data_IF_122512608944
#
_entry.id   IF_122512608944
#
_cell.length_a   1.000
_cell.length_b   1.000
_cell.length_c   1.000
_cell.angle_alpha   90.00
_cell.angle_beta   90.00
_cell.angle_gamma   90.00
#
_symmetry.space_group_name_H-M   'P 1'
#
loop_
_entity.id
_entity.type
_entity.pdbx_description
1 polymer ?
#
# COMPACT_ATOMS: atom_id res chain seq x y z
N UNK A 1 -31.59 -6.10 -13.45
CA UNK A 1 -31.89 -5.16 -13.21
C UNK A 1 -31.83 -5.17 -11.46
N UNK A 2 -30.95 -3.58 -10.81
CA UNK A 2 -31.01 -3.26 -9.63
C UNK A 2 -31.75 -2.37 -9.10
N UNK A 3 -32.83 -2.62 -8.10
CA UNK A 3 -33.73 -2.19 -7.78
C UNK A 3 -33.20 -0.49 -6.85
N UNK A 4 -34.04 0.38 -6.89
CA UNK A 4 -33.64 1.45 -6.00
C UNK A 4 -33.83 1.11 -4.35
N UNK A 5 -33.38 1.31 -3.31
CA UNK A 5 -33.11 1.16 -2.24
C UNK A 5 -34.29 1.79 -1.23
N UNK A 6 -35.06 0.67 -0.71
CA UNK A 6 -36.02 1.27 0.51
C UNK A 6 -35.46 2.28 1.54
N UNK A 7 -36.47 2.93 2.66
CA UNK A 7 -35.74 3.73 2.97
C UNK A 7 -35.33 3.54 4.45
N UNK A 8 -36.00 1.96 4.42
CA UNK A 8 -35.46 0.97 5.61
C UNK A 8 -34.07 0.14 5.46
N UNK A 9 -33.79 0.12 4.13
CA UNK A 9 -32.81 0.01 3.49
C UNK A 9 -31.32 1.03 3.73
N UNK A 10 -31.90 1.96 3.23
CA UNK A 10 -30.95 3.33 3.55
C UNK A 10 -30.54 3.54 4.89
N UNK A 11 -31.85 3.55 5.83
CA UNK A 11 -31.74 3.97 7.49
C UNK A 11 -30.63 3.06 7.84
N UNK A 12 -30.63 1.32 7.80
CA UNK A 12 -30.16 0.36 8.14
C UNK A 12 -28.57 0.51 7.30
N UNK A 13 -27.99 0.97 6.48
CA UNK A 13 -27.09 1.17 5.63
C UNK A 13 -26.39 2.30 6.11
N UNK A 14 -27.15 3.35 6.65
CA UNK A 14 -26.63 4.76 7.16
C UNK A 14 -25.71 4.04 8.42
N UNK A 15 -26.13 3.31 9.45
CA UNK A 15 -25.62 2.40 10.22
C UNK A 15 -24.50 1.86 9.78
N UNK A 16 -24.94 0.79 9.16
CA UNK A 16 -24.01 -0.26 8.81
C UNK A 16 -22.42 0.27 8.14
N UNK A 17 -22.67 1.16 7.25
CA UNK A 17 -21.34 1.59 6.60
C UNK A 17 -20.08 2.51 7.29
N UNK A 18 -20.75 3.11 8.27
CA UNK A 18 -19.72 3.50 9.28
C UNK A 18 -19.01 2.56 9.87
N UNK A 19 -19.53 1.22 10.63
CA UNK A 19 -19.35 0.53 11.29
C UNK A 19 -18.05 -0.49 10.87
N UNK A 20 -18.34 -0.54 9.27
CA UNK A 20 -17.72 -1.48 8.19
C UNK A 20 -16.45 -0.47 8.00
N UNK A 21 -16.67 0.97 8.16
CA UNK A 21 -15.70 1.53 7.64
C UNK A 21 -14.49 1.61 9.21
N UNK A 22 -15.36 1.92 9.96
CA UNK A 22 -14.41 1.41 11.28
C UNK A 22 -13.60 0.85 11.37
N UNK A 23 -14.70 -0.44 11.10
CA UNK A 23 -13.54 -1.95 11.47
C UNK A 23 -12.70 -2.20 9.92
N UNK A 24 -12.79 -1.59 9.24
CA UNK A 24 -11.31 -1.75 8.26
C UNK A 24 -10.43 -0.87 8.52
N UNK A 25 -10.49 0.28 9.26
CA UNK A 25 -9.30 1.63 9.87
C UNK A 25 -8.66 0.75 10.95
N UNK A 26 -9.73 0.19 11.92
CA UNK A 26 -9.18 -0.33 12.82
C UNK A 26 -8.47 -1.95 12.53
N UNK A 27 -8.24 -2.32 11.25
CA UNK A 27 -7.69 -3.67 11.05
C UNK A 27 -8.54 -5.25 11.22
N UNK A 28 -9.54 -4.69 11.71
CA UNK A 28 -10.88 -6.24 12.69
C UNK A 28 -11.36 -6.79 11.72
N UNK A 29 -10.62 -7.17 11.42
CA UNK A 29 -11.69 -8.66 10.27
C UNK A 29 -12.78 -9.24 10.93
N UNK A 30 -12.77 -9.66 12.15
CA UNK A 30 -13.68 -10.25 12.55
C UNK A 30 -14.96 -9.41 12.44
N UNK A 31 -14.63 -8.46 12.80
CA UNK A 31 -16.08 -7.58 12.68
C UNK A 31 -15.95 -6.66 11.58
N UNK A 32 -15.46 -6.40 10.70
CA UNK A 32 -15.36 -6.34 9.38
C UNK A 32 -16.69 -7.27 8.46
N UNK A 33 -16.01 -8.48 8.64
CA UNK A 33 -16.63 -9.83 8.22
C UNK A 33 -18.18 -9.85 8.33
N UNK A 34 -18.68 -9.95 9.93
CA UNK A 34 -20.15 -9.38 10.03
C UNK A 34 -20.70 -8.27 9.83
N UNK A 35 -20.47 -7.10 9.81
CA UNK A 35 -21.07 -6.26 9.29
C UNK A 35 -21.17 -6.05 8.15
N UNK A 36 -20.12 -6.45 7.04
CA UNK A 36 -19.95 -6.68 5.59
C UNK A 36 -21.44 -7.55 5.54
N UNK A 37 -21.67 -8.48 6.11
CA UNK A 37 -22.60 -9.98 5.99
C UNK A 37 -23.58 -9.00 6.19
N UNK A 38 -23.83 -8.49 6.97
CA UNK A 38 -25.21 -7.54 7.38
C UNK A 38 -25.44 -6.62 5.94
N UNK A 39 -24.74 -5.68 5.47
CA UNK A 39 -24.66 -5.02 4.41
C UNK A 39 -24.76 -5.94 3.43
N UNK A 40 -24.91 -6.61 3.24
CA UNK A 40 -25.15 -7.97 1.73
C UNK A 40 -26.29 -8.28 1.82
N UNK A 41 -27.19 -8.71 2.98
CA UNK A 41 -28.17 -9.06 3.04
C UNK A 41 -29.00 -8.38 3.19
N UNK A 42 -28.87 -6.81 3.54
CA UNK A 42 -29.36 -5.78 2.94
C UNK A 42 -29.50 -5.26 1.45
N UNK A 43 -28.23 -5.62 0.96
CA UNK A 43 -28.45 -5.18 -0.73
C UNK A 43 -28.54 -6.40 -1.48
N UNK A 44 -29.35 -7.58 -0.97
CA UNK A 44 -29.58 -8.66 -1.87
C UNK A 44 -30.97 -8.56 -2.28
N UNK A 45 -32.34 -8.21 -1.35
CA UNK A 45 -33.51 -8.14 -1.26
C UNK A 45 -34.00 -6.69 -2.43
N UNK A 46 -32.71 -6.09 -3.23
CA UNK A 46 -32.62 -5.44 -3.96
C UNK A 46 -31.69 -5.14 -5.34
N UNK A 47 -30.73 -6.50 -5.19
CA UNK A 47 -29.97 -6.91 -5.99
C UNK A 47 -29.09 -6.05 -6.74
N UNK A 48 -28.42 -4.89 -5.84
CA UNK A 48 -27.75 -4.27 -5.43
C UNK A 48 -26.42 -4.30 -5.69
N UNK A 49 -25.81 -5.56 -6.96
CA UNK A 49 -24.81 -6.20 -7.17
C UNK A 49 -23.25 -5.32 -7.23
N UNK A 50 -23.25 -3.97 -7.37
CA UNK A 50 -22.01 -3.04 -7.53
C UNK A 50 -21.91 -2.83 -6.09
N UNK A 51 -23.00 -2.45 -5.58
CA UNK A 51 -22.73 -1.64 -4.12
C UNK A 51 -21.82 -3.27 -3.08
N UNK A 52 -22.22 -4.09 -3.43
CA UNK A 52 -22.20 -5.76 -2.90
C UNK A 52 -20.44 -5.68 -3.16
N UNK A 53 -20.07 -5.94 -4.24
CA UNK A 53 -18.55 -5.83 -4.73
C UNK A 53 -17.85 -5.17 -4.05
N UNK A 54 -18.03 -3.65 -4.31
CA UNK A 54 -17.44 -2.17 -3.20
C UNK A 54 -17.20 -2.83 -2.34
N UNK A 55 -18.47 -3.29 -1.11
CA UNK A 55 -17.99 -3.65 0.41
C UNK A 55 -17.53 -4.77 0.34
N UNK A 56 -17.20 -6.19 -0.65
CA UNK A 56 -16.41 -6.95 -0.55
C UNK A 56 -15.27 -6.48 -1.10
N UNK A 57 -14.75 -5.62 -1.84
CA UNK A 57 -12.69 -5.25 -2.38
C UNK A 57 -12.54 -4.84 -1.21
N UNK A 58 -13.39 -3.60 -0.09
CA UNK A 58 -12.97 -3.12 0.85
C UNK A 58 -12.13 -4.13 2.01
N UNK A 59 -12.81 -5.66 2.24
CA UNK A 59 -12.72 -6.64 3.02
C UNK A 59 -11.52 -7.70 2.22
N UNK A 60 -11.59 -7.82 0.94
CA UNK A 60 -10.42 -8.52 0.81
C UNK A 60 -9.12 -7.41 0.52
N UNK A 61 -9.32 -6.22 0.38
CA UNK A 61 -7.92 -5.46 0.29
C UNK A 61 -7.58 -5.53 1.69
N UNK A 62 -8.53 -5.50 2.67
CA UNK A 62 -7.81 -5.38 4.06
C UNK A 62 -7.45 -6.78 4.34
N UNK A 63 -7.63 -8.27 3.69
CA UNK A 63 -6.77 -9.22 4.00
C UNK A 63 -5.41 -9.38 2.98
N UNK A 64 -5.67 -8.79 2.05
CA UNK A 64 -4.35 -8.30 1.02
C UNK A 64 -3.03 -7.78 1.87
N UNK A 65 -3.61 -6.95 3.05
CA UNK A 65 -3.21 -5.78 3.99
C UNK A 65 -2.57 -6.46 5.09
N UNK A 66 -3.41 -7.73 5.58
CA UNK A 66 -3.37 -8.73 6.28
C UNK A 66 -2.34 -10.37 6.18
N UNK A 67 -1.83 -9.79 4.57
CA UNK A 67 -1.36 -11.30 4.24
C UNK A 67 -1.77 -12.61 3.90
N UNK A 68 -3.45 -12.31 4.35
CA UNK A 68 -4.29 -13.61 4.18
C UNK A 68 -4.43 -13.93 2.87
N UNK A 69 -3.45 -14.10 1.18
CA UNK A 69 -3.39 -13.99 0.15
C UNK A 69 -4.67 -14.74 -0.23
N UNK A 70 -4.46 -16.13 0.29
CA UNK A 70 -5.73 -16.69 -0.55
C UNK A 70 -7.13 -16.40 -0.30
N UNK A 71 -7.38 -15.74 1.23
CA UNK A 71 -8.77 -15.33 0.83
C UNK A 71 -9.10 -14.34 -0.21
N UNK A 72 -8.34 -13.00 -0.41
CA UNK A 72 -7.98 -11.94 -0.71
C UNK A 72 -7.69 -12.18 -2.67
N UNK A 73 -7.23 -13.49 -3.00
CA UNK A 73 -7.31 -13.72 -4.35
C UNK A 73 -8.45 -14.64 -4.75
N UNK A 74 -9.05 -15.11 -3.88
CA UNK A 74 -10.07 -15.63 -4.21
C UNK A 74 -11.46 -14.70 -3.67
N UNK A 75 -11.46 -13.81 -3.12
CA UNK A 75 -12.60 -12.59 -3.06
C UNK A 75 -12.24 -11.90 -4.34
N UNK A 76 -10.87 -11.32 -5.07
CA UNK A 76 -11.28 -10.34 -6.36
C UNK A 76 -11.40 -11.08 -7.69
N UNK A 77 -10.85 -12.75 -7.42
CA UNK A 77 -11.47 -13.45 -8.63
C UNK A 77 -13.35 -13.42 -8.65
N UNK A 78 -13.49 -13.55 -7.49
CA UNK A 78 -15.01 -13.82 -7.49
C UNK A 78 -15.58 -12.34 -7.60
N UNK A 79 -14.94 -11.16 -7.59
CA UNK A 79 -15.57 -10.16 -7.66
C UNK A 79 -16.07 -9.95 -9.63
N UNK A 80 -14.65 -10.25 -9.99
CA UNK A 80 -14.44 -10.29 -11.20
C UNK A 80 -15.51 -10.86 -12.44
N UNK A 81 -15.85 -12.10 -11.31
CA UNK A 81 -16.65 -13.13 -12.09
C UNK A 81 -18.15 -12.54 -12.05
N UNK A 82 -18.74 -11.69 -10.99
CA UNK A 82 -19.77 -11.07 -10.80
C UNK A 82 -19.81 -9.94 -11.11
N UNK A 83 -19.13 -9.29 -11.28
CA UNK A 83 -19.25 -7.82 -12.18
C UNK A 83 -18.97 -7.35 -13.72
N UNK A 84 -19.18 -6.63 -13.93
CA UNK A 84 -19.01 -6.57 -15.55
C UNK A 84 -17.65 -5.99 -15.48
N UNK A 85 -17.29 -6.33 -16.73
CA UNK A 85 -16.02 -6.20 -16.90
C UNK A 85 -15.56 -4.25 -17.68
N UNK A 86 -16.53 -3.92 -18.22
CA UNK A 86 -16.78 -2.11 -17.80
C UNK A 86 -16.74 -1.43 -17.15
N UNK A 87 -16.66 -1.82 -15.56
CA UNK A 87 -17.12 -1.20 -14.52
C UNK A 87 -15.86 -0.93 -13.62
N UNK A 88 -15.79 0.41 -12.79
CA UNK A 88 -14.36 0.79 -12.06
C UNK A 88 -13.98 -0.68 -10.92
N UNK A 89 -15.23 -0.93 -10.72
CA UNK A 89 -15.14 -2.14 -9.53
C UNK A 89 -14.33 -2.94 -9.90
N UNK A 90 -14.38 -3.71 -11.33
CA UNK A 90 -13.94 -4.76 -12.02
C UNK A 90 -12.50 -4.91 -12.16
N UNK A 91 -12.14 -3.23 -12.59
CA UNK A 91 -10.47 -3.03 -12.93
C UNK A 91 -9.89 -2.58 -11.65
N UNK A 92 -10.68 -2.04 -10.33
CA UNK A 92 -10.05 -2.17 -9.30
C UNK A 92 -9.91 -3.23 -9.17
N UNK A 93 -10.73 -4.81 -8.66
CA UNK A 93 -10.44 -5.69 -8.29
C UNK A 93 -9.33 -6.53 -9.22
N UNK A 94 -9.05 -6.40 -10.39
CA UNK A 94 -8.19 -6.68 -11.60
C UNK A 94 -6.65 -6.03 -10.75
N UNK A 95 -6.52 -4.55 -10.44
CA UNK A 95 -5.30 -4.11 -10.04
C UNK A 95 -4.96 -5.15 -8.34
N UNK A 96 -5.81 -4.92 -7.70
CA UNK A 96 -5.59 -5.57 -6.74
C UNK A 96 -5.43 -7.22 -6.52
N UNK A 97 -5.70 -7.79 -7.44
CA UNK A 97 -5.33 -9.10 -7.49
C UNK A 97 -3.99 -9.47 -7.78
N UNK A 98 -3.80 -8.34 -9.41
CA UNK A 98 -2.14 -8.75 -9.23
C UNK A 98 -1.30 -8.29 -8.39
N UNK A 99 -1.82 -7.27 -7.41
CA UNK A 99 -0.44 -6.96 -6.28
C UNK A 99 -0.98 -8.09 -5.45
N UNK A 100 -2.16 -8.70 -5.15
CA UNK A 100 -1.90 -10.46 -4.20
C UNK A 100 -0.72 -11.28 -4.95
N UNK A 101 -0.96 -11.30 -6.44
CA UNK A 101 -0.02 -12.28 -7.15
C UNK A 101 1.56 -11.88 -7.32
N UNK A 102 1.68 -10.71 -7.04
CA UNK A 102 3.08 -10.16 -6.77
C UNK A 102 3.85 -9.84 -5.21
N UNK A 103 2.65 -10.19 -4.53
CA UNK A 103 3.12 -10.30 -3.34
C UNK A 103 3.56 -11.63 -2.72
N UNK A 104 2.75 -12.23 -3.61
CA UNK A 104 3.56 -13.92 -3.58
C UNK A 104 4.34 -14.38 -4.84
N UNK A 105 4.92 -13.56 -5.12
CA UNK A 105 5.91 -13.84 -6.15
C UNK A 105 5.59 -14.51 -7.58
N UNK A 106 4.34 -14.47 -7.56
CA UNK A 106 3.76 -15.34 -8.61
C UNK A 106 3.56 -14.31 -10.32
N UNK A 107 4.93 -13.84 -10.61
CA UNK A 107 4.55 -12.98 -11.45
C UNK A 107 4.10 -13.19 -13.22
N UNK A 108 3.75 -14.49 -13.28
CA UNK A 108 3.20 -15.62 -14.38
C UNK A 108 1.72 -14.63 -14.27
N UNK A 109 1.13 -14.91 -13.17
CA UNK A 109 -0.25 -14.49 -12.76
C UNK A 109 -0.90 -13.22 -12.74
N UNK A 110 0.30 -12.14 -12.18
CA UNK A 110 0.61 -10.98 -12.27
C UNK A 110 0.42 -10.46 -13.48
N UNK A 111 0.77 -10.64 -14.71
CA UNK A 111 1.38 -9.71 -16.32
C UNK A 111 0.87 -9.65 -16.52
N UNK A 112 -0.40 -10.58 -16.48
CA UNK A 112 -1.92 -10.65 -17.48
C UNK A 112 -2.84 -9.65 -16.72
N UNK A 113 -2.91 -9.42 -15.81
CA UNK A 113 -3.91 -8.50 -15.00
C UNK A 113 -3.18 -7.25 -14.66
N UNK A 114 -2.10 -7.00 -14.90
CA UNK A 114 -1.30 -5.89 -15.10
C UNK A 114 -1.88 -5.08 -16.44
N UNK A 115 -1.31 -6.09 -17.46
CA UNK A 115 -1.93 -5.58 -18.74
C UNK A 115 -3.12 -4.99 -19.23
N UNK A 116 -4.69 -6.34 -18.72
CA UNK A 116 -5.88 -5.91 -18.66
C UNK A 116 -5.94 -4.65 -17.89
N UNK A 117 -5.63 -3.94 -16.55
CA UNK A 117 -5.46 -3.14 -16.05
C UNK A 117 -5.27 -1.70 -16.64
N UNK A 118 -4.03 -2.03 -17.54
CA UNK A 118 -3.49 -0.78 -18.01
C UNK A 118 -3.96 -0.67 -19.48
N UNK A 119 -4.51 -1.18 -19.94
CA UNK A 119 -4.68 -1.60 -21.45
C UNK A 119 -6.23 -1.00 -21.23
N UNK A 120 -7.28 -0.62 -20.25
CA UNK A 120 -8.68 -0.07 -20.34
C UNK A 120 -8.99 1.27 -20.42
N UNK A 121 -8.87 1.12 -21.47
CA UNK A 121 -9.56 3.13 -21.40
C UNK A 121 -11.31 3.01 -21.36
N UNK A 122 -11.84 1.69 -21.34
CA UNK A 122 -13.15 2.42 -21.56
C UNK A 122 -14.07 2.51 -20.52
N UNK A 123 -13.26 1.89 -19.03
CA UNK A 123 -13.72 2.13 -17.70
C UNK A 123 -13.76 3.94 -17.28
N UNK A 124 -12.20 4.43 -17.70
CA UNK A 124 -12.54 5.77 -17.27
C UNK A 124 -12.10 6.71 -18.64
N UNK A 125 -13.39 7.26 -18.40
CA UNK A 125 -13.85 8.10 -19.36
C UNK A 125 -13.09 9.63 -19.64
N UNK A 126 -12.22 10.20 -18.64
CA UNK A 126 -11.37 11.23 -18.60
C UNK A 126 -9.97 10.72 -18.45
N UNK A 127 -9.39 11.12 -19.57
CA UNK A 127 -7.93 11.04 -20.17
C UNK A 127 -7.01 11.37 -19.01
N UNK A 128 -7.12 12.86 -18.38
CA UNK A 128 -6.39 13.24 -17.30
C UNK A 128 -6.77 12.20 -16.44
N UNK A 129 -7.61 11.81 -15.81
CA UNK A 129 -8.13 10.63 -14.49
C UNK A 129 -7.46 9.39 -14.51
N UNK A 130 -7.35 9.21 -16.27
CA UNK A 130 -6.70 7.75 -16.67
C UNK A 130 -5.30 8.10 -16.57
N UNK A 131 -4.93 8.96 -17.02
CA UNK A 131 -3.38 9.25 -16.48
C UNK A 131 -2.47 8.86 -15.42
N UNK A 132 -3.63 9.77 -14.40
CA UNK A 132 -3.26 9.53 -12.83
C UNK A 132 -3.60 8.29 -12.37
N UNK A 133 -4.82 7.44 -12.49
CA UNK A 133 -4.69 6.28 -12.44
C UNK A 133 -3.48 5.34 -13.40
N UNK A 134 -3.14 5.47 -14.28
CA UNK A 134 -2.23 4.35 -14.76
C UNK A 134 -0.56 4.81 -14.06
N UNK A 135 -0.84 5.83 -13.78
CA UNK A 135 0.79 6.42 -13.03
C UNK A 135 0.79 6.42 -11.68
N UNK A 136 -0.66 5.97 -11.21
CA UNK A 136 -0.72 5.85 -9.43
C UNK A 136 -0.84 4.52 -9.64
N UNK A 137 -1.08 3.42 -10.15
CA UNK A 137 -0.94 2.50 -10.46
C UNK A 137 0.37 1.28 -10.60
N UNK A 138 0.97 1.84 -11.65
CA UNK A 138 2.26 1.58 -11.72
C UNK A 138 3.52 1.80 -10.67
N UNK A 139 3.38 2.99 -10.26
CA UNK A 139 4.09 3.49 -8.82
C UNK A 139 3.72 2.43 -7.59
N UNK A 140 2.43 2.27 -7.64
CA UNK A 140 2.19 0.97 -6.74
C UNK A 140 2.46 -0.83 -6.99
N UNK A 141 2.66 -1.00 -8.25
CA UNK A 141 3.53 -2.46 -8.67
C UNK A 141 4.65 -2.16 -8.14
N UNK A 142 5.33 -0.88 -8.33
CA UNK A 142 6.77 -0.95 -8.17
C UNK A 142 7.45 -0.92 -6.34
N UNK A 143 6.20 -0.40 -5.89
CA UNK A 143 6.30 -0.36 -4.52
C UNK A 143 6.17 -1.71 -4.05
N UNK A 144 5.44 -2.63 -4.67
CA UNK A 144 4.82 -3.35 -3.96
C UNK A 144 6.05 -4.95 -4.14
N UNK A 145 6.53 -4.95 -5.35
CA UNK A 145 7.20 -5.81 -5.51
C UNK A 145 8.68 -5.40 -4.64
N UNK A 146 8.91 -4.24 -4.79
CA UNK A 146 10.00 -3.38 -3.91
C UNK A 146 9.86 -4.14 -2.01
N UNK A 147 9.13 -3.63 -1.58
CA UNK A 147 8.55 -4.35 -0.69
C UNK A 147 8.78 -5.69 -0.12
N UNK A 148 7.92 -6.99 -0.71
CA UNK A 148 7.96 -8.71 -0.96
C UNK A 148 9.31 -8.75 -1.05
N UNK A 149 9.77 -8.44 -2.35
CA UNK A 149 11.26 -9.22 -2.53
C UNK A 149 12.91 -8.24 -1.57
N UNK A 150 12.08 -7.50 -0.20
CA UNK A 150 13.05 -7.29 0.78
C UNK A 150 12.99 -8.09 1.75
N UNK A 151 11.79 -9.43 1.47
CA UNK A 151 11.05 -9.85 3.06
C UNK A 151 12.07 -11.01 2.87
N UNK A 152 12.59 -11.48 3.90
CA UNK A 152 13.25 -12.85 3.83
C UNK A 152 13.15 -13.47 5.70
N UNK A 153 11.95 -14.34 5.18
CA UNK A 153 11.73 -14.91 6.99
C UNK A 153 13.15 -15.92 7.41
N UNK A 154 13.98 -16.08 6.34
CA UNK A 154 15.34 -16.58 7.09
C UNK A 154 16.29 -15.94 7.82
N UNK A 155 15.70 -15.17 7.80
CA UNK A 155 16.87 -13.97 8.26
C UNK A 155 15.94 -13.02 9.21
N UNK A 156 16.78 -13.44 10.63
CA UNK A 156 16.19 -12.98 11.54
C UNK A 156 17.04 -12.48 12.64
N UNK A 157 17.85 -11.38 11.43
CA UNK A 157 18.66 -10.75 12.61
C UNK A 157 17.98 -9.47 14.01
N UNK A 158 18.42 -9.55 14.89
CA UNK A 158 18.08 -8.54 15.78
C UNK A 158 19.30 -7.56 15.88
N UNK A 159 18.67 -5.63 15.41
CA UNK A 159 19.91 -5.00 15.78
C UNK A 159 19.63 -4.22 17.04
N UNK A 160 20.65 -3.86 17.93
CA UNK A 160 20.91 -3.76 18.72
C UNK A 160 20.56 -2.03 18.54
N UNK A 161 19.47 -1.25 19.25
CA UNK A 161 18.73 -0.46 19.35
C UNK A 161 19.87 1.16 19.34
N UNK A 162 20.50 1.00 20.14
CA UNK A 162 21.65 2.00 20.36
C UNK A 162 22.61 1.76 19.24
N UNK A 163 22.90 1.43 18.57
CA UNK A 163 23.68 1.50 17.03
C UNK A 163 22.67 1.80 16.23
N UNK A 164 21.69 1.03 16.07
CA UNK A 164 20.48 1.93 14.91
C UNK A 164 20.41 3.41 15.28
N UNK A 165 20.59 3.88 16.49
CA UNK A 165 20.20 5.08 16.59
C UNK A 165 21.65 6.00 16.10
N UNK A 166 22.16 5.72 16.48
CA UNK A 166 23.99 6.18 16.46
C UNK A 166 24.25 6.30 15.04
N UNK A 167 24.29 5.28 14.46
CA UNK A 167 24.20 5.16 12.69
C UNK A 167 22.98 5.97 12.12
N UNK A 168 21.99 6.50 12.56
CA UNK A 168 20.97 7.52 12.14
C UNK A 168 20.98 8.96 12.22
N UNK A 169 21.52 9.34 13.27
CA UNK A 169 21.61 10.46 13.74
C UNK A 169 23.34 10.90 13.06
N UNK A 170 24.03 9.63 12.83
CA UNK A 170 24.96 10.14 11.93
C UNK A 170 24.80 10.27 10.78
N UNK A 171 23.94 9.45 10.04
CA UNK A 171 23.30 9.86 8.67
C UNK A 171 22.63 10.86 8.62
N UNK A 172 21.95 11.35 9.09
CA UNK A 172 20.89 12.96 9.14
C UNK A 172 22.16 13.98 9.61
N UNK A 173 22.90 14.03 10.30
CA UNK A 173 24.13 15.31 10.33
C UNK A 173 24.68 15.31 9.31
N UNK A 174 25.23 14.30 8.46
CA UNK A 174 26.12 14.16 7.39
C UNK A 174 25.94 14.13 5.94
N UNK A 175 24.49 13.71 5.99
CA UNK A 175 24.04 13.75 4.40
C UNK A 175 22.46 14.67 4.56
N UNK A 176 22.21 14.78 3.04
CA UNK A 176 21.37 15.85 2.63
C UNK A 176 19.95 13.97 2.16
N UNK A 177 18.78 14.98 2.03
CA UNK A 177 17.82 14.27 2.22
C UNK A 177 18.09 13.59 0.74
N UNK A 178 18.64 13.84 -0.25
CA UNK A 178 18.83 13.70 -1.59
C UNK A 178 19.92 12.21 -1.18
N UNK A 179 20.65 12.18 -0.43
CA UNK A 179 21.96 11.54 -0.28
C UNK A 179 21.28 10.17 0.61
N UNK A 180 20.08 10.78 1.47
CA UNK A 180 19.48 9.45 2.35
C UNK A 180 18.61 8.56 1.28
N UNK A 181 18.17 9.31 0.25
CA UNK A 181 17.71 8.02 -0.70
C UNK A 181 18.56 7.35 -1.37
N UNK A 182 19.83 7.85 -2.21
CA UNK A 182 20.95 7.52 -2.33
C UNK A 182 21.47 6.10 -1.71
N UNK A 183 21.41 6.79 -0.38
CA UNK A 183 22.04 5.48 0.77
C UNK A 183 21.10 4.19 0.90
N UNK A 184 19.74 4.70 0.77
CA UNK A 184 18.57 3.91 1.16
C UNK A 184 19.05 2.75 -0.44
N UNK A 185 19.03 3.45 -1.74
CA UNK A 185 19.04 2.96 -3.09
C UNK A 185 20.65 1.75 -3.10
N UNK A 186 21.29 2.01 -2.21
CA UNK A 186 22.66 1.82 -2.23
C UNK A 186 22.31 0.19 -1.48
N UNK A 187 21.78 0.55 -0.24
CA UNK A 187 21.62 -0.28 0.39
C UNK A 187 20.54 -1.46 0.10
N UNK A 188 19.63 -1.47 -1.13
CA UNK A 188 18.86 -2.46 -1.77
C UNK A 188 19.39 -3.34 -2.34
N UNK A 189 19.06 -4.64 -2.17
CA UNK A 189 19.64 -5.74 -3.10
C UNK A 189 19.18 -5.62 -4.82
N UNK A 190 20.52 -5.76 -5.42
CA UNK A 190 20.23 -5.87 -6.91
C UNK A 190 19.40 -6.64 -7.59
N UNK A 191 18.85 -7.70 -6.51
CA UNK A 191 17.68 -8.50 -6.89
C UNK A 191 16.51 -7.64 -7.20
N UNK A 192 16.09 -6.91 -5.74
CA UNK A 192 15.23 -6.16 -5.56
C UNK A 192 15.14 -5.01 -6.63
N UNK A 193 16.04 -4.53 -7.13
CA UNK A 193 16.40 -3.47 -8.34
C UNK A 193 15.42 -3.80 -9.24
N UNK A 194 16.09 -5.01 -10.11
CA UNK A 194 15.96 -5.76 -10.92
C UNK A 194 14.51 -5.99 -10.99
N UNK A 195 13.67 -6.54 -10.11
CA UNK A 195 12.28 -7.12 -9.96
C UNK A 195 11.12 -5.56 -10.35
N UNK A 196 11.88 -4.62 -9.72
CA UNK A 196 11.36 -2.74 -10.01
C UNK A 196 11.56 -2.78 -11.44
N UNK A 197 12.92 -2.91 -12.07
CA UNK A 197 13.22 -2.54 -13.40
C UNK A 197 12.25 -3.21 -14.05
N UNK A 198 11.74 -4.79 -13.91
CA UNK A 198 11.49 -5.87 -14.89
C UNK A 198 9.68 -5.54 -14.96
N UNK A 199 9.21 -4.99 -13.65
CA UNK A 199 7.50 -4.89 -13.20
C UNK A 199 7.48 -3.26 -14.22
N UNK A 200 8.16 -2.62 -13.84
CA UNK A 200 8.00 -1.13 -14.52
C UNK A 200 8.36 -0.96 -16.02
N UNK A 201 9.07 -1.55 -16.32
CA UNK A 201 9.07 -1.51 -17.60
C UNK A 201 8.13 -2.55 -18.68
N UNK A 202 7.32 -3.97 -18.02
CA UNK A 202 6.81 -4.48 -18.28
C UNK A 202 5.53 -3.54 -18.10
N UNK A 203 4.99 -2.75 -17.11
CA UNK A 203 3.90 -2.21 -16.81
C UNK A 203 3.49 -0.85 -18.00
N UNK A 204 5.13 -0.19 -18.34
CA UNK A 204 5.00 0.97 -19.10
C UNK A 204 4.60 0.74 -20.43
N UNK A 205 5.02 -0.90 -20.95
CA UNK A 205 5.18 -1.20 -22.05
C UNK A 205 3.79 -1.57 -22.57
N UNK A 206 2.86 -1.66 -21.61
CA UNK A 206 1.22 -1.80 -21.96
C UNK A 206 0.45 -0.21 -21.94
N UNK A 207 1.28 0.69 -22.12
CA UNK A 207 0.99 1.90 -22.29
C UNK A 207 0.74 2.48 -23.79
N UNK A 208 0.19 3.68 -23.83
CA UNK A 208 0.02 4.18 -25.69
C UNK A 208 1.72 4.99 -25.55
N UNK A 209 2.03 5.28 -26.71
CA UNK A 209 3.61 5.95 -26.84
C UNK A 209 3.34 7.46 -26.30
N UNK A 210 2.17 8.32 -26.21
CA UNK A 210 2.23 9.62 -25.25
C UNK A 210 2.25 9.58 -24.63
N UNK A 211 1.62 8.47 -23.67
CA UNK A 211 1.49 7.92 -21.65
C UNK A 211 3.17 7.78 -21.20
N UNK A 212 3.34 6.79 -22.33
CA UNK A 212 4.48 6.60 -21.72
C UNK A 212 5.79 7.18 -21.70
N UNK A 213 5.42 8.46 -22.74
CA UNK A 213 6.44 9.68 -22.61
C UNK A 213 6.55 10.55 -21.64
N UNK A 214 5.37 10.78 -20.91
CA UNK A 214 5.14 11.25 -19.59
C UNK A 214 5.50 10.96 -18.25
N UNK A 215 6.38 10.00 -18.77
CA UNK A 215 6.62 9.14 -17.18
C UNK A 215 8.38 8.60 -17.40
N UNK A 216 9.62 9.31 -16.29
CA UNK A 216 10.58 8.59 -16.57
C UNK A 216 10.92 6.92 -16.76
N UNK A 217 11.71 6.90 -17.19
CA UNK A 217 12.22 5.61 -18.24
C UNK A 217 12.21 4.27 -17.10
N UNK A 218 12.43 3.51 -17.42
CA UNK A 218 12.30 2.32 -16.28
C UNK A 218 14.14 2.27 -15.97
N UNK A 219 14.90 2.34 -16.78
CA UNK A 219 16.33 2.57 -16.49
C UNK A 219 17.06 3.56 -15.47
N UNK A 220 15.95 4.65 -14.87
CA UNK A 220 15.80 5.36 -13.88
C UNK A 220 15.66 4.73 -12.63
N UNK A 221 15.07 3.72 -12.74
CA UNK A 221 14.56 2.78 -11.61
C UNK A 221 15.40 2.04 -10.53
N UNK A 222 16.64 1.63 -11.53
CA UNK A 222 17.67 1.10 -10.98
C UNK A 222 19.00 1.87 -10.12
N UNK A 223 18.74 3.22 -10.95
CA UNK A 223 19.63 4.13 -9.95
C UNK A 223 19.38 4.22 -8.64
N UNK A 224 20.35 4.20 -7.73
CA UNK A 224 20.42 4.36 -6.35
C UNK A 224 19.44 5.13 -5.82
N UNK A 225 19.38 6.71 -6.44
CA UNK A 225 18.35 7.48 -5.41
C UNK A 225 17.38 7.41 -5.62
N UNK A 226 16.40 6.96 -7.18
CA UNK A 226 15.08 6.22 -7.46
C UNK A 226 14.76 5.11 -7.07
N UNK A 227 15.69 3.90 -6.94
CA UNK A 227 15.50 2.53 -6.19
C UNK A 227 15.23 3.30 -4.31
N UNK A 228 16.15 3.94 -4.07
CA UNK A 228 15.57 4.58 -2.45
C UNK A 228 14.48 5.15 -2.54
N UNK A 229 14.10 6.18 -3.15
CA UNK A 229 12.67 6.86 -2.84
C UNK A 229 11.37 5.73 -3.40
N UNK A 230 11.87 4.30 -4.27
CA UNK A 230 11.00 3.76 -4.50
C UNK A 230 10.71 2.45 -3.50
N UNK A 231 11.72 2.22 -2.72
CA UNK A 231 11.82 1.45 -1.56
C UNK A 231 11.05 2.50 -0.44
N UNK A 232 11.84 3.26 -0.45
CA UNK A 232 10.68 4.59 0.84
C UNK A 232 9.63 4.33 0.84
N UNK A 233 8.98 4.24 -0.53
CA UNK A 233 7.56 4.69 -0.99
C UNK A 233 7.41 3.40 -0.51
N UNK A 234 7.33 2.34 -0.84
CA UNK A 234 6.84 1.12 0.16
C UNK A 234 6.91 1.14 1.16
N UNK A 235 8.07 1.34 2.09
CA UNK A 235 7.54 1.15 3.42
C UNK A 235 6.67 2.44 4.01
N UNK A 236 6.09 3.38 3.17
CA UNK A 236 5.13 3.74 4.21
C UNK A 236 3.90 3.74 4.63
N UNK A 237 3.57 2.36 4.36
CA UNK A 237 2.12 1.79 4.86
C UNK A 237 2.83 1.27 5.84
N UNK A 238 4.00 -0.02 6.36
CA UNK A 238 4.90 -0.73 7.47
C UNK A 238 4.82 0.93 8.40
N UNK A 239 5.40 2.04 8.25
CA UNK A 239 5.69 2.49 9.35
C UNK A 239 4.74 3.80 9.55
N UNK A 240 3.80 3.93 8.70
CA UNK A 240 2.56 4.93 9.35
C UNK A 240 1.90 3.61 10.30
N UNK A 241 1.73 2.47 9.92
CA UNK A 241 0.85 1.73 10.90
C UNK A 241 1.47 1.60 12.09
N UNK A 242 2.91 1.87 12.32
CA UNK A 242 3.80 1.59 13.59
C UNK A 242 3.43 3.00 14.10
N UNK A 243 3.75 4.16 13.91
CA UNK A 243 3.76 5.36 13.85
C UNK A 243 3.05 6.24 14.62
N UNK A 244 1.97 6.27 13.58
CA UNK A 244 0.92 6.91 12.96
C UNK A 244 -0.12 6.95 13.30
N UNK A 245 -0.24 5.40 13.61
CA UNK A 245 -1.80 5.09 13.65
C UNK A 245 -1.95 5.44 15.27
N UNK A 246 -3.64 5.96 15.99
CA UNK A 246 -4.13 6.31 17.12
C UNK A 246 -3.92 5.24 18.08
N UNK A 247 -3.75 3.94 17.75
CA UNK A 247 -3.48 2.83 18.57
C UNK A 247 -1.79 2.89 19.16
N UNK A 248 -1.09 2.95 18.14
CA UNK A 248 0.41 3.00 18.49
C UNK A 248 1.18 4.06 19.56
N UNK A 249 1.80 2.86 20.47
CA UNK A 249 2.62 3.43 21.54
C UNK A 249 2.98 4.56 21.26
N UNK A 250 4.06 5.13 19.83
CA UNK A 250 4.52 6.22 19.77
C UNK A 250 3.78 7.40 19.34
N UNK A 251 1.99 6.80 18.72
CA UNK A 251 1.74 8.53 18.39
C UNK A 251 0.47 8.67 19.69
N UNK A 252 0.58 7.33 20.57
CA UNK A 252 0.61 7.82 22.32
C UNK A 252 1.38 8.34 22.78
N UNK A 253 2.40 8.13 22.93
CA UNK A 253 3.10 8.63 23.38
C UNK A 253 3.78 10.04 23.13
N UNK A 254 3.53 10.49 22.29
CA UNK A 254 4.08 11.92 21.22
C UNK A 254 2.95 12.46 21.82
N UNK A 255 1.24 12.12 21.58
CA UNK A 255 0.20 13.28 22.09
C UNK A 255 0.13 13.29 23.37
N UNK A 256 0.43 12.64 24.61
CA UNK A 256 0.37 12.72 25.65
C UNK A 256 1.41 13.27 26.39
N UNK A 257 2.92 13.26 26.02
CA UNK A 257 4.02 13.50 26.45
C UNK A 257 5.37 14.59 25.81
N UNK A 258 4.62 14.52 24.38
CA UNK A 258 5.67 15.70 23.15
C UNK A 258 6.54 15.14 22.72
N UNK A 259 6.83 15.51 21.95
CA UNK A 259 7.87 14.97 20.60
C UNK A 259 9.21 14.91 21.21
N UNK A 260 9.52 15.94 22.48
CA UNK A 260 10.80 15.42 22.98
C UNK A 260 11.19 14.41 23.30
N UNK A 261 9.54 13.64 24.40
CA UNK A 261 10.20 12.52 25.18
C UNK A 261 9.64 11.18 24.11
N UNK A 262 9.38 11.33 23.01
CA UNK A 262 9.38 10.44 22.02
C UNK A 262 10.82 9.94 21.27
N UNK A 263 11.66 11.30 21.02
CA UNK A 263 12.97 11.45 20.68
C UNK A 263 13.87 10.60 21.62
N UNK A 264 13.78 11.18 22.81
CA UNK A 264 14.39 11.24 23.77
C UNK A 264 14.47 9.40 24.52
N UNK A 265 13.02 8.78 23.97
CA UNK A 265 13.24 7.38 25.05
C UNK A 265 13.18 6.42 23.80
N UNK A 266 14.12 6.97 22.34
CA UNK A 266 14.16 5.62 21.22
C UNK A 266 12.88 5.36 21.09
N UNK A 267 11.87 5.62 20.99
CA UNK A 267 10.72 5.09 20.79
C UNK A 267 10.17 4.54 19.17
N UNK A 268 10.38 6.15 18.71
CA UNK A 268 10.34 6.15 17.25
C UNK A 268 11.54 5.11 16.48
N UNK A 269 12.65 5.21 16.75
CA UNK A 269 13.67 4.14 16.16
C UNK A 269 12.88 2.59 16.31
N UNK A 270 12.82 1.98 17.86
CA UNK A 270 12.19 1.06 17.98
C UNK A 270 10.89 0.60 17.74
N UNK A 271 10.25 1.31 17.20
CA UNK A 271 8.34 1.07 16.49
C UNK A 271 9.44 0.96 15.06
N UNK A 272 9.82 1.36 14.31
CA UNK A 272 10.57 1.33 12.97
C UNK A 272 11.07 0.08 13.02
N UNK A 273 11.83 0.05 13.63
CA UNK A 273 13.03 -1.48 13.33
C UNK A 273 11.98 -2.33 13.90
N UNK A 274 11.26 -2.77 14.88
CA UNK A 274 10.27 -3.58 15.36
C UNK A 274 9.45 -3.98 14.14
N UNK A 275 8.95 -2.71 13.07
CA UNK A 275 7.89 -2.70 12.28
C UNK A 275 8.67 -3.45 10.78
N UNK A 276 9.78 -3.02 10.76
CA UNK A 276 10.46 -3.59 9.79
C UNK A 276 10.56 -5.27 10.45
N UNK A 277 11.10 -5.58 11.41
CA UNK A 277 11.65 -7.24 11.50
C UNK A 277 10.15 -8.10 11.38
N UNK A 278 9.19 -7.62 12.10
CA UNK A 278 7.76 -7.62 11.87
C UNK A 278 7.61 -8.64 10.45
N UNK A 279 7.74 -7.63 9.93
CA UNK A 279 8.00 -7.97 8.09
C UNK A 279 8.89 -8.77 7.39
N UNK A 280 10.03 -9.17 8.49
CA UNK A 280 11.11 -9.83 8.08
C UNK A 280 11.82 -9.11 7.23
N UNK A 281 11.81 -8.04 7.47
CA UNK A 281 13.15 -6.96 6.73
C UNK A 281 14.11 -6.81 7.20
N UNK A 282 15.31 -7.14 7.20
CA UNK A 282 16.59 -7.49 8.41
C UNK A 282 17.97 -6.85 7.63
N UNK A 283 17.75 -5.81 6.88
CA UNK A 283 18.68 -4.72 6.36
C UNK A 283 19.13 -3.71 6.99
N UNK A 284 19.84 -3.63 7.91
CA UNK A 284 20.63 -2.44 8.63
C UNK A 284 20.71 -1.36 7.55
N UNK A 285 21.36 -1.19 7.00
CA UNK A 285 21.49 -0.01 5.97
C UNK A 285 20.12 0.45 5.52
N UNK A 286 18.88 -0.16 5.17
CA UNK A 286 17.60 0.11 4.98
C UNK A 286 17.13 0.60 6.15
N UNK A 287 17.21 0.20 7.12
CA UNK A 287 16.20 0.13 8.49
C UNK A 287 17.00 2.04 9.04
N UNK A 288 18.08 1.89 8.91
CA UNK A 288 19.07 3.22 9.33
C UNK A 288 18.74 4.43 8.33
N UNK A 289 18.59 4.17 6.80
CA UNK A 289 18.35 5.17 6.17
C UNK A 289 16.77 5.78 6.35
N UNK A 290 15.60 4.96 6.49
CA UNK A 290 14.51 4.76 7.02
C UNK A 290 14.12 5.62 8.04
N UNK A 291 14.85 5.01 9.02
CA UNK A 291 15.10 6.09 10.35
C UNK A 291 15.31 7.39 10.01
N UNK A 292 16.28 7.62 9.96
CA UNK A 292 17.00 9.38 9.21
C UNK A 292 16.34 9.67 8.43
N UNK A 293 15.56 9.61 7.18
CA UNK A 293 14.54 9.95 6.44
C UNK A 293 13.32 10.58 7.52
N UNK A 294 12.62 9.34 8.32
CA UNK A 294 11.26 9.81 8.84
C UNK A 294 11.78 10.99 10.04
N UNK A 295 12.44 10.86 10.57
CA UNK A 295 13.35 12.09 11.19
C UNK A 295 13.35 13.10 10.54
N UNK A 296 13.90 13.59 9.59
CA UNK A 296 14.29 14.37 8.66
C UNK A 296 12.74 15.09 8.83
N UNK A 297 12.29 14.17 8.15
CA UNK A 297 10.97 15.34 7.58
C UNK A 297 9.95 15.44 8.72
N UNK A 298 10.47 14.72 10.05
CA UNK A 298 9.54 15.52 11.63
C UNK A 298 8.40 14.08 11.41
N UNK A 299 7.62 14.10 12.59
CA UNK A 299 6.24 12.81 12.60
C UNK A 299 5.16 13.48 11.97
N UNK A 300 5.28 14.85 12.35
CA UNK A 300 3.83 15.40 12.16
C UNK A 300 3.69 15.55 10.24
N UNK A 301 5.03 15.85 9.48
CA UNK A 301 4.87 15.66 8.23
C UNK A 301 4.48 14.42 7.53
N UNK A 302 5.10 13.31 8.31
CA UNK A 302 5.39 12.19 7.59
C UNK A 302 3.84 11.72 7.64
N UNK A 303 3.86 12.03 8.92
CA UNK A 303 2.40 11.55 9.29
C UNK A 303 0.84 11.94 8.54
N UNK A 304 0.97 13.35 7.78
CA UNK A 304 0.03 14.20 7.42
C UNK A 304 0.01 13.46 5.52
N UNK A 305 1.10 13.42 5.20
CA UNK A 305 1.79 12.88 3.58
C UNK A 305 1.89 11.78 3.26
N UNK A 306 2.10 11.13 4.67
CA UNK A 306 2.64 8.89 3.96
C UNK A 306 1.04 8.33 4.46
N UNK A 307 0.09 9.04 4.45
CA UNK A 307 -1.42 8.43 5.34
C UNK A 307 -1.81 7.48 3.79
N UNK A 308 -1.65 5.72 3.97
CA UNK A 308 -1.94 4.95 3.14
C UNK A 308 -3.27 5.03 2.61
N UNK A 309 -3.59 5.67 1.38
CA UNK A 309 -4.17 5.63 0.60
C UNK A 309 -4.72 3.77 0.00
N UNK A 310 -5.59 3.32 -0.27
CA UNK A 310 -6.57 2.29 -0.74
C UNK A 310 -6.90 2.41 -2.31
N UNK A 311 -6.85 1.89 -3.33
CA UNK A 311 -6.64 1.91 -4.57
C UNK A 311 -8.07 2.34 -4.76
N UNK A 312 -9.37 1.47 -4.40
CA UNK A 312 -10.63 2.07 -4.30
C UNK A 312 -10.49 3.24 -3.53
N UNK A 313 -10.00 4.16 -3.17
CA UNK A 313 -9.48 5.56 -2.70
C UNK A 313 -9.71 6.49 -3.87
N UNK A 314 -8.82 6.51 -4.93
CA UNK A 314 -8.08 6.82 -6.24
C UNK A 314 -9.44 7.35 -7.06
N UNK A 315 -10.69 6.52 -6.52
CA UNK A 315 -11.86 7.40 -7.60
C UNK A 315 -12.74 9.10 -7.05
N UNK A 316 -11.57 9.32 -5.74
CA UNK A 316 -11.96 10.65 -4.96
C UNK A 316 -11.37 11.65 -5.14
N UNK A 317 -9.74 11.37 -6.25
CA UNK A 317 -8.85 12.44 -6.62
C UNK A 317 -9.03 12.90 -8.30
#
# INVERSE_FOLDING_TARGET
>A
MSLKLTEQQKKRLKILQPQFKKAIEQKDTKSAKVVMKDIQEVLALTNNTTKQAEVKSHLFELALELEDFDFAIKGFIGIRQLINNNTRIYLEATVLLAICYLRIENYDSAKPLIQEALRNDKVIKSQRTRILFKKGIIERFDEEVALYSLKDPRNRIMFEIDDLEHDAITMIQTKSEDELFESLGQNTPQFTKHLIFEIDSFSKKQLSFTERKLLPSSEEKIKDKEAGKTVFSSFKRVIYNSICDPKSEVYKAWYTNGMSAVLDKKYLITAIAGAFAQMNICIKGLIVSAIALVIRFSLDVYCEHNKPKSILDIRKE
#
